data_IF_077959600407
#
_entry.id   IF_077959600407
#
_cell.length_a   1.000
_cell.length_b   1.000
_cell.length_c   1.000
_cell.angle_alpha   90.00
_cell.angle_beta   90.00
_cell.angle_gamma   90.00
#
_symmetry.space_group_name_H-M   'P 1'
#
loop_
_entity.id
_entity.type
_entity.pdbx_description
1 polymer ?
#
# COMPACT_ATOMS: atom_id res chain seq x y z
N UNK A 1 37.67 63.84 -13.16
CA UNK A 1 37.66 63.58 -11.81
C UNK A 1 36.76 62.64 -11.33
N UNK A 2 37.44 61.27 -10.66
CA UNK A 2 36.63 59.93 -10.78
C UNK A 2 36.22 59.45 -9.31
N UNK A 3 34.75 59.76 -9.07
CA UNK A 3 34.42 59.57 -7.29
C UNK A 3 34.53 57.89 -7.20
N UNK A 4 35.65 57.44 -6.28
CA UNK A 4 35.75 56.57 -5.50
C UNK A 4 34.61 55.97 -4.82
N UNK A 5 33.56 55.19 -5.38
CA UNK A 5 32.21 55.06 -4.56
C UNK A 5 32.46 53.61 -3.80
N UNK A 6 32.45 53.55 -2.59
CA UNK A 6 32.41 51.70 -2.21
C UNK A 6 31.50 51.16 -2.00
N UNK A 7 30.68 50.95 -3.13
CA UNK A 7 29.32 50.61 -2.88
C UNK A 7 28.80 49.41 -2.34
N UNK A 8 30.35 48.40 -1.97
CA UNK A 8 30.32 46.87 -1.62
C UNK A 8 30.17 47.37 0.10
N UNK A 9 30.30 48.70 1.05
CA UNK A 9 29.71 48.59 2.22
C UNK A 9 29.06 48.49 2.78
N UNK A 10 28.42 47.66 3.33
CA UNK A 10 27.61 46.73 3.96
C UNK A 10 27.14 47.67 5.47
N UNK A 11 26.26 48.75 5.58
CA UNK A 11 25.76 48.76 6.48
C UNK A 11 25.95 48.16 8.11
N UNK A 12 26.86 48.06 9.31
CA UNK A 12 26.69 47.35 10.27
C UNK A 12 25.04 46.89 10.85
N UNK A 13 24.27 47.86 10.61
CA UNK A 13 22.69 47.94 11.13
C UNK A 13 21.98 47.00 10.05
N UNK A 14 22.27 46.84 8.53
CA UNK A 14 21.57 46.13 7.47
C UNK A 14 22.14 44.74 7.77
N UNK A 15 23.37 44.29 8.09
CA UNK A 15 24.51 43.54 8.36
C UNK A 15 23.36 42.88 9.67
N UNK A 16 23.46 43.29 10.67
CA UNK A 16 22.59 42.82 12.35
C UNK A 16 21.37 42.64 11.74
N UNK A 17 20.65 43.71 11.13
CA UNK A 17 19.25 42.79 10.80
C UNK A 17 18.99 41.67 9.47
N UNK A 18 20.17 41.56 8.75
CA UNK A 18 20.12 40.19 8.08
C UNK A 18 20.12 39.09 8.79
N UNK A 19 21.01 39.04 9.90
CA UNK A 19 21.81 38.02 11.27
C UNK A 19 20.52 37.38 11.63
N UNK A 20 19.42 38.25 11.94
CA UNK A 20 17.96 37.55 12.50
C UNK A 20 17.27 36.68 12.02
N UNK A 21 16.73 37.20 10.36
CA UNK A 21 16.65 36.22 9.31
C UNK A 21 17.45 34.72 9.41
N UNK A 22 18.79 34.54 9.71
CA UNK A 22 19.19 33.38 10.08
C UNK A 22 18.99 32.41 11.21
N UNK A 23 18.67 33.34 12.02
CA UNK A 23 18.66 33.12 13.26
C UNK A 23 17.22 32.34 13.31
N UNK A 24 15.95 33.00 12.83
CA UNK A 24 14.75 32.36 12.55
C UNK A 24 14.37 31.70 11.47
N UNK A 25 15.24 31.44 10.64
CA UNK A 25 14.94 29.89 9.66
C UNK A 25 15.87 29.16 10.50
N UNK A 26 14.90 28.33 11.16
CA UNK A 26 15.36 27.26 11.96
C UNK A 26 16.47 26.40 10.65
N UNK A 27 17.07 25.93 11.06
CA UNK A 27 18.03 25.54 9.92
C UNK A 27 17.72 24.41 9.12
N UNK A 28 16.81 24.93 8.24
CA UNK A 28 16.18 23.33 6.89
C UNK A 28 16.23 22.37 7.83
N UNK A 29 15.60 22.35 9.10
CA UNK A 29 15.43 20.85 9.39
C UNK A 29 14.28 20.29 9.00
N UNK A 30 13.29 21.04 8.21
CA UNK A 30 12.51 20.57 7.09
C UNK A 30 12.95 20.26 5.82
N UNK A 31 13.77 20.31 5.28
CA UNK A 31 14.52 19.52 4.16
C UNK A 31 16.07 18.82 4.88
N UNK A 32 16.38 18.37 5.96
CA UNK A 32 16.58 16.91 6.72
C UNK A 32 15.40 15.95 6.18
N UNK A 33 16.04 15.51 5.45
CA UNK A 33 14.70 13.91 4.63
C UNK A 33 15.16 13.16 6.24
N UNK A 34 13.82 13.00 7.15
CA UNK A 34 13.86 12.29 8.34
C UNK A 34 14.08 10.34 7.71
N UNK A 35 14.14 10.33 6.68
CA UNK A 35 15.15 9.12 6.54
C UNK A 35 16.18 9.51 5.08
N UNK A 36 16.84 9.54 5.67
CA UNK A 36 18.02 10.22 4.98
C UNK A 36 19.35 9.19 5.84
N UNK A 37 19.07 8.41 6.66
CA UNK A 37 19.43 7.18 6.93
C UNK A 37 18.63 6.02 5.88
N UNK A 38 18.84 5.93 4.26
CA UNK A 38 18.46 4.59 3.92
C UNK A 38 19.15 3.54 4.82
N UNK A 39 18.71 3.03 5.87
CA UNK A 39 18.87 1.50 6.01
C UNK A 39 18.39 0.67 5.35
N UNK A 40 18.80 0.11 4.54
CA UNK A 40 17.99 -1.28 3.60
C UNK A 40 16.78 -1.57 3.65
N UNK A 41 16.02 -0.60 3.31
CA UNK A 41 14.60 -0.94 3.42
C UNK A 41 14.18 -2.13 3.33
N UNK A 42 14.13 -2.94 3.70
CA UNK A 42 13.29 -4.20 2.89
C UNK A 42 12.52 -3.70 2.38
N UNK A 43 12.38 -4.83 1.14
CA UNK A 43 11.32 -3.90 -0.51
C UNK A 43 10.31 -4.24 0.19
N UNK A 44 9.45 -3.00 0.00
CA UNK A 44 8.27 -2.69 0.75
C UNK A 44 7.18 -3.97 0.48
N UNK A 45 6.65 -4.76 1.16
CA UNK A 45 5.70 -5.58 1.49
C UNK A 45 4.65 -5.21 0.44
N UNK A 46 4.36 -6.04 -0.36
CA UNK A 46 3.33 -5.80 -1.72
C UNK A 46 2.09 -6.85 -1.37
N UNK A 47 0.93 -6.88 -1.11
CA UNK A 47 -0.27 -7.82 -1.53
C UNK A 47 -0.50 -7.60 -2.63
N UNK A 48 -1.19 -8.78 -3.42
CA UNK A 48 -1.43 -8.52 -4.28
C UNK A 48 -2.99 -9.41 -4.38
N UNK A 49 -4.38 -9.17 -4.42
CA UNK A 49 -5.36 -9.91 -4.99
C UNK A 49 -6.18 -10.40 -5.91
N UNK A 50 -6.61 -11.53 -6.02
CA UNK A 50 -7.15 -11.93 -7.45
C UNK A 50 -8.39 -12.55 -7.37
N UNK A 51 -8.99 -11.90 -8.04
CA UNK A 51 -10.42 -12.21 -8.12
C UNK A 51 -10.87 -13.03 -9.49
N UNK A 52 -11.47 -14.09 -8.87
CA UNK A 52 -12.02 -15.19 -9.62
C UNK A 52 -13.81 -14.98 -10.46
N UNK A 53 -13.74 -14.22 -11.18
CA UNK A 53 -15.11 -13.69 -11.66
C UNK A 53 -15.92 -14.94 -12.19
N UNK A 54 -17.25 -14.23 -12.77
CA UNK A 54 -18.61 -15.28 -12.64
C UNK A 54 -17.79 -15.96 -14.26
N UNK A 55 -18.31 -17.02 -14.62
CA UNK A 55 -17.70 -18.06 -15.47
C UNK A 55 -16.72 -19.05 -15.48
N UNK A 56 -15.93 -18.20 -14.26
CA UNK A 56 -14.55 -19.35 -13.89
C UNK A 56 -15.25 -20.80 -13.43
N UNK A 57 -14.71 -22.38 -13.88
CA UNK A 57 -14.87 -23.24 -12.84
C UNK A 57 -14.44 -23.37 -11.77
N UNK A 58 -15.38 -22.51 -10.77
CA UNK A 58 -14.61 -22.34 -9.39
C UNK A 58 -14.29 -23.96 -8.16
N UNK A 59 -15.15 -24.94 -8.91
CA UNK A 59 -14.19 -26.02 -8.20
C UNK A 59 -12.66 -26.61 -8.49
N UNK A 60 -12.49 -26.18 -9.80
CA UNK A 60 -10.95 -26.17 -10.00
C UNK A 60 -10.00 -25.04 -9.41
N UNK A 61 -10.30 -24.72 -8.70
CA UNK A 61 -9.97 -23.63 -7.83
C UNK A 61 -9.47 -24.38 -6.20
N UNK A 62 -10.67 -25.06 -5.99
CA UNK A 62 -10.91 -25.72 -4.30
C UNK A 62 -9.45 -26.87 -4.44
N UNK A 63 -9.25 -26.66 -2.89
CA UNK A 63 -8.27 -28.10 -2.73
C UNK A 63 -9.22 -28.67 -1.17
N UNK A 64 -9.47 -29.82 -1.47
CA UNK A 64 -10.20 -30.58 -0.43
C UNK A 64 -9.73 -31.34 0.50
N UNK A 65 -8.68 -31.75 0.27
CA UNK A 65 -7.54 -32.17 1.58
C UNK A 65 -6.78 -31.35 2.53
N UNK A 66 -7.44 -31.44 3.75
CA UNK A 66 -6.57 -31.08 4.64
C UNK A 66 -5.20 -31.08 5.01
N UNK A 67 -4.14 -30.55 5.75
CA UNK A 67 -2.99 -30.84 5.86
C UNK A 67 -1.95 -30.07 5.15
N UNK A 68 -0.88 -30.49 5.98
CA UNK A 68 0.19 -30.08 4.84
C UNK A 68 0.67 -30.76 3.87
N UNK A 69 0.02 -31.92 4.11
CA UNK A 69 0.05 -32.63 1.98
C UNK A 69 -1.18 -32.20 1.81
N UNK A 70 -1.81 -31.19 1.46
CA UNK A 70 -2.53 -31.12 0.77
C UNK A 70 -2.34 -30.82 -0.63
N UNK A 71 -3.37 -31.71 -1.71
CA UNK A 71 -3.33 -31.38 -3.32
C UNK A 71 -3.46 -30.32 -3.96
N UNK A 72 -2.67 -29.38 -4.77
CA UNK A 72 -3.42 -28.91 -5.81
C UNK A 72 -4.23 -29.01 -6.48
N UNK A 73 -5.64 -28.63 -6.88
CA UNK A 73 -6.48 -28.79 -7.71
C UNK A 73 -5.80 -28.15 -9.32
N UNK A 74 -6.80 -28.55 -10.21
CA UNK A 74 -5.90 -28.72 -11.71
C UNK A 74 -5.61 -27.49 -12.31
N UNK A 75 -6.13 -26.32 -11.64
CA UNK A 75 -5.85 -25.06 -12.29
C UNK A 75 -4.86 -24.26 -11.17
N UNK A 76 -4.53 -25.15 -9.82
CA UNK A 76 -3.50 -24.67 -8.81
C UNK A 76 -2.09 -25.56 -9.00
N UNK A 77 -2.09 -26.59 -9.96
CA UNK A 77 -0.76 -27.49 -10.30
C UNK A 77 0.15 -26.58 -10.98
N UNK A 78 0.30 -25.56 -11.38
CA UNK A 78 1.49 -24.80 -11.91
C UNK A 78 2.28 -24.13 -10.60
N UNK A 79 1.35 -23.96 -9.37
CA UNK A 79 2.45 -23.42 -8.11
C UNK A 79 2.88 -24.60 -7.17
N UNK A 80 2.59 -25.95 -7.80
CA UNK A 80 3.24 -26.89 -6.89
C UNK A 80 5.03 -26.64 -6.66
N UNK A 81 5.66 -25.42 -7.69
CA UNK A 81 6.79 -25.69 -6.91
C UNK A 81 6.91 -24.51 -6.46
N UNK A 82 6.06 -23.57 -5.98
CA UNK A 82 6.17 -22.82 -4.58
C UNK A 82 5.26 -23.21 -3.08
N UNK A 83 4.98 -24.85 -3.47
CA UNK A 83 4.25 -25.35 -2.02
C UNK A 83 4.95 -24.84 -1.16
N UNK A 84 6.12 -24.43 -0.79
CA UNK A 84 6.85 -24.13 0.72
C UNK A 84 6.46 -22.54 1.02
N UNK A 85 5.81 -22.06 0.26
CA UNK A 85 5.68 -20.21 0.59
C UNK A 85 3.91 -20.35 0.34
N UNK A 86 3.73 -21.12 0.17
CA UNK A 86 1.70 -21.38 -0.08
C UNK A 86 0.65 -21.94 0.94
N UNK A 87 0.38 -20.90 1.58
CA UNK A 87 -0.80 -21.79 3.00
C UNK A 87 -2.46 -21.72 2.31
N UNK A 88 -2.81 -22.85 1.72
CA UNK A 88 -4.41 -23.08 1.27
C UNK A 88 -5.57 -22.39 2.85
N UNK A 89 -6.03 -22.06 2.32
CA UNK A 89 -7.55 -21.56 4.04
C UNK A 89 -8.65 -21.87 2.55
N UNK A 90 -9.17 -22.32 2.92
CA UNK A 90 -10.30 -23.30 2.48
C UNK A 90 -12.10 -22.88 3.67
N UNK A 91 -13.02 -22.78 2.83
CA UNK A 91 -14.54 -22.90 4.02
C UNK A 91 -14.54 -21.81 4.54
N UNK A 92 -14.11 -20.24 3.80
CA UNK A 92 -14.24 -19.10 4.06
C UNK A 92 -15.43 -18.71 2.99
N UNK A 93 -16.08 -17.37 3.66
CA UNK A 93 -17.44 -17.37 2.87
C UNK A 93 -18.07 -15.90 3.60
N UNK A 94 -18.21 -14.89 2.52
CA UNK A 94 -19.45 -14.12 3.05
C UNK A 94 -20.71 -14.29 3.02
N UNK A 95 -20.97 -14.53 4.33
CA UNK A 95 -22.47 -14.68 5.09
C UNK A 95 -23.10 -13.82 4.37
N UNK A 96 -24.60 -14.72 3.90
CA UNK A 96 -25.33 -13.92 2.66
C UNK A 96 -24.91 -13.63 1.15
N UNK A 97 -23.72 -13.98 0.91
CA UNK A 97 -23.25 -14.13 -0.66
C UNK A 97 -23.12 -15.43 -1.54
N UNK A 98 -23.90 -15.81 -0.82
CA UNK A 98 -24.15 -17.42 -1.84
C UNK A 98 -25.65 -17.45 -1.98
N UNK A 99 -26.07 -17.30 -3.37
CA UNK A 99 -26.77 -17.48 -4.59
C UNK A 99 -27.41 -16.61 -4.61
N UNK A 100 -26.18 -15.08 -4.89
CA UNK A 100 -25.85 -14.31 -5.65
C UNK A 100 -25.45 -14.40 -6.70
N UNK A 101 -25.60 -13.74 -8.13
CA UNK A 101 -24.98 -13.89 -9.66
C UNK A 101 -24.17 -12.90 -9.53
N UNK A 102 -24.38 -11.29 -9.72
CA UNK A 102 -23.47 -10.26 -10.52
C UNK A 102 -23.35 -9.58 -9.25
N UNK A 103 -24.02 -9.56 -8.08
CA UNK A 103 -23.51 -8.42 -7.22
C UNK A 103 -22.49 -8.93 -6.16
N UNK A 104 -22.12 -9.97 -6.54
CA UNK A 104 -20.44 -11.13 -5.85
C UNK A 104 -19.30 -10.22 -5.86
N UNK A 105 -19.59 -9.71 -6.81
CA UNK A 105 -18.18 -8.74 -6.56
C UNK A 105 -18.18 -7.49 -5.73
N UNK A 106 -19.17 -6.82 -5.73
CA UNK A 106 -19.59 -6.22 -4.90
C UNK A 106 -18.92 -5.93 -3.38
N UNK A 107 -18.69 -7.25 -2.25
CA UNK A 107 -18.19 -8.01 -1.80
C UNK A 107 -16.62 -8.29 -1.94
N UNK A 108 -16.29 -8.29 -2.85
CA UNK A 108 -14.86 -8.28 -2.57
C UNK A 108 -14.14 -7.33 -2.21
N UNK A 109 -13.32 -7.62 -1.28
CA UNK A 109 -12.60 -6.86 -0.39
C UNK A 109 -13.62 -5.65 0.18
N UNK A 110 -14.73 -5.61 0.44
CA UNK A 110 -15.20 -4.48 0.84
C UNK A 110 -16.05 -4.93 1.88
N UNK A 111 -16.15 -6.89 2.44
CA UNK A 111 -16.89 -7.25 3.24
C UNK A 111 -18.29 -6.87 3.50
N UNK A 112 -19.06 -5.47 2.38
CA UNK A 112 -20.35 -5.29 2.46
C UNK A 112 -21.26 -6.50 2.24
N UNK A 113 -22.97 -6.35 3.12
CA UNK A 113 -23.87 -6.74 2.70
C UNK A 113 -24.45 -6.52 1.81
N UNK A 114 -24.50 -7.83 1.12
CA UNK A 114 -25.83 -7.63 -0.29
C UNK A 114 -26.75 -7.58 0.25
N UNK A 115 -27.68 -6.09 -0.51
CA UNK A 115 -29.03 -6.02 -0.42
C UNK A 115 -29.32 -4.75 -1.17
N UNK A 116 -30.17 -3.69 -0.81
CA UNK A 116 -30.84 -2.76 -1.56
C UNK A 116 -30.55 -2.11 -1.52
N UNK A 117 -28.95 -1.73 -0.29
CA UNK A 117 -28.09 -0.92 -0.23
C UNK A 117 -26.88 -1.46 0.29
N UNK A 118 -26.04 -1.33 -0.63
CA UNK A 118 -24.49 -2.06 -0.54
C UNK A 118 -23.68 -0.86 0.87
N UNK A 119 -23.28 -1.23 1.87
CA UNK A 119 -22.74 -0.19 2.51
C UNK A 119 -21.65 -1.34 3.19
N UNK A 120 -19.90 -0.60 2.90
CA UNK A 120 -18.63 -1.19 2.82
C UNK A 120 -18.94 -0.78 4.57
N UNK A 121 -18.13 -2.37 5.09
CA UNK A 121 -18.08 -2.10 6.54
C UNK A 121 -16.62 -2.50 6.85
N UNK A 122 -15.65 -3.03 5.45
CA UNK A 122 -14.31 -2.98 6.30
C UNK A 122 -13.63 -3.21 5.05
N UNK A 123 -13.14 -2.14 4.29
CA UNK A 123 -12.08 -2.33 3.53
C UNK A 123 -10.78 -2.65 3.20
N UNK A 124 -10.35 -3.96 2.48
CA UNK A 124 -8.90 -3.93 2.18
C UNK A 124 -8.63 -2.86 1.33
N UNK A 125 -7.87 -1.57 1.46
CA UNK A 125 -7.07 -0.30 1.01
C UNK A 125 -5.38 -0.73 1.16
#
# INVERSE_FOLDING_TARGET
MSYLSQSWLIDRRHALRAMGTCISLPFLECMLPINAAERQTETPRRSAFIYLANGVHSLNYQITTPGKDYEFSRSLKPLEKYRDVITPVSGLHHPGSLGHHHNCINIWLTGGKIGPSERNTISVD
#
